data_IF_447246191711
#
_entry.id   IF_447246191711
#
_cell.length_a   1.000
_cell.length_b   1.000
_cell.length_c   1.000
_cell.angle_alpha   90.00
_cell.angle_beta   90.00
_cell.angle_gamma   90.00
#
_symmetry.space_group_name_H-M   'P 1'
#
loop_
_entity.id
_entity.type
_entity.pdbx_description
1 polymer ?
#
# COMPACT_ATOMS: atom_id res chain seq x y z
N UNK A 1 23.31 -7.27 -10.15
CA UNK A 1 23.44 -5.55 -10.63
C UNK A 1 22.13 -5.26 -10.07
N UNK A 2 22.03 -4.49 -8.82
CA UNK A 2 20.50 -3.76 -8.08
C UNK A 2 20.34 -2.67 -8.78
N UNK A 3 18.97 -3.36 -9.82
CA UNK A 3 18.49 -2.15 -10.44
C UNK A 3 18.15 -0.70 -9.21
N UNK A 4 18.37 0.05 -9.45
CA UNK A 4 17.76 1.28 -8.56
C UNK A 4 16.22 1.18 -8.75
N UNK A 5 15.52 1.62 -7.13
CA UNK A 5 14.13 1.35 -7.32
C UNK A 5 13.69 2.13 -7.43
N UNK A 6 12.36 2.39 -8.36
CA UNK A 6 11.44 3.42 -8.67
C UNK A 6 11.07 4.43 -7.66
N UNK A 7 10.44 5.53 -7.80
CA UNK A 7 10.28 6.44 -6.77
C UNK A 7 8.79 5.81 -6.69
N UNK A 8 7.75 5.34 -7.21
CA UNK A 8 6.72 4.36 -6.99
C UNK A 8 6.81 2.84 -5.97
N UNK A 9 8.13 2.44 -6.49
CA UNK A 9 8.73 1.16 -5.39
C UNK A 9 8.94 1.34 -3.98
N UNK A 10 9.41 3.07 -3.88
CA UNK A 10 10.07 3.43 -3.07
C UNK A 10 8.77 3.80 -1.82
N UNK A 11 8.18 4.31 -2.30
CA UNK A 11 6.81 4.78 -1.91
C UNK A 11 5.73 3.50 -1.41
N UNK A 12 5.76 2.54 -2.47
CA UNK A 12 5.16 1.01 -1.64
C UNK A 12 5.87 1.27 -0.55
N UNK A 13 7.18 0.68 -0.53
CA UNK A 13 7.59 0.57 0.85
C UNK A 13 7.31 1.23 1.58
N UNK A 14 7.04 2.82 1.77
CA UNK A 14 6.43 3.06 2.70
C UNK A 14 5.23 2.96 3.30
N UNK A 15 4.32 3.07 2.13
CA UNK A 15 3.11 1.89 2.45
C UNK A 15 3.20 0.85 3.42
N UNK A 16 3.87 -0.12 2.75
CA UNK A 16 3.57 -1.20 3.67
C UNK A 16 4.73 -1.33 5.20
N UNK A 17 5.33 -0.31 5.27
CA UNK A 17 5.66 0.10 6.75
C UNK A 17 4.87 1.07 7.65
N UNK A 18 3.81 1.68 7.25
CA UNK A 18 2.85 2.44 7.69
C UNK A 18 1.98 0.98 8.17
N UNK A 19 1.93 0.35 7.01
CA UNK A 19 0.42 -0.93 7.66
C UNK A 19 0.92 -1.56 8.66
N UNK A 20 2.43 -2.16 8.36
CA UNK A 20 3.23 -3.06 9.06
C UNK A 20 2.91 -2.13 10.80
N UNK A 21 2.91 -0.82 11.17
CA UNK A 21 2.94 -0.15 12.38
C UNK A 21 1.45 -0.41 12.82
N UNK A 22 0.61 -0.22 11.69
CA UNK A 22 -1.11 -0.29 12.30
C UNK A 22 -1.30 -2.01 12.71
N UNK A 23 -0.62 -3.12 12.07
CA UNK A 23 -0.78 -3.89 12.04
C UNK A 23 -0.18 -4.51 13.57
N UNK A 24 0.97 -3.72 14.16
CA UNK A 24 1.79 -4.23 15.21
C UNK A 24 0.92 -3.50 16.58
N UNK A 25 0.05 -2.62 16.46
CA UNK A 25 -1.05 -1.71 17.41
C UNK A 25 -1.70 -2.55 17.52
N UNK A 26 -2.39 -3.57 16.27
CA UNK A 26 -3.66 -3.97 17.02
C UNK A 26 -3.31 -5.67 17.08
N UNK A 27 -2.43 -6.01 17.21
CA UNK A 27 -1.85 -7.74 17.94
C UNK A 27 -2.78 -8.22 18.88
N UNK A 28 -3.50 -9.17 18.48
CA UNK A 28 -4.29 -9.80 19.31
C UNK A 28 -5.67 -9.14 19.20
N UNK A 29 -6.10 -8.14 18.40
CA UNK A 29 -7.31 -7.75 18.08
C UNK A 29 -8.00 -9.09 16.58
N UNK A 30 -9.02 -8.67 16.64
CA UNK A 30 -9.63 -9.03 15.39
C UNK A 30 -9.61 -8.34 13.94
N UNK A 31 -9.52 -6.66 14.27
CA UNK A 31 -8.98 -6.51 13.15
C UNK A 31 -7.73 -6.70 12.45
N UNK A 32 -6.70 -7.28 13.26
CA UNK A 32 -5.17 -7.36 12.87
C UNK A 32 -5.72 -8.70 11.29
N UNK A 33 -6.19 -9.00 11.64
CA UNK A 33 -6.73 -9.77 10.21
C UNK A 33 -6.87 -9.20 9.28
N UNK A 34 -7.67 -8.33 9.10
CA UNK A 34 -7.92 -7.18 7.95
C UNK A 34 -6.66 -6.29 7.54
N UNK A 35 -5.63 -6.00 8.74
CA UNK A 35 -4.61 -5.72 8.34
C UNK A 35 -3.25 -6.39 7.55
N UNK A 36 -3.60 -7.57 8.14
CA UNK A 36 -2.89 -8.19 7.31
C UNK A 36 -3.56 -8.77 5.57
N UNK A 37 -4.39 -9.06 5.90
CA UNK A 37 -4.68 -8.59 4.02
C UNK A 37 -4.13 -7.49 3.28
N UNK A 38 -4.48 -6.27 3.83
CA UNK A 38 -4.39 -5.12 3.35
C UNK A 38 -2.72 -4.95 2.96
N UNK A 39 -1.69 -5.56 3.81
CA UNK A 39 -0.35 -5.35 4.26
C UNK A 39 -0.01 -6.50 2.83
N UNK A 40 -0.75 -7.50 2.77
CA UNK A 40 -0.43 -8.56 1.09
C UNK A 40 -1.15 -7.73 0.71
N UNK A 41 -1.79 -7.32 -0.09
CA UNK A 41 -2.29 -6.45 -1.36
C UNK A 41 -0.67 -5.48 -1.26
N UNK A 42 -0.50 -4.71 -0.59
CA UNK A 42 0.24 -3.64 -0.35
C UNK A 42 2.16 -4.27 -0.37
N UNK A 43 2.76 -5.38 -0.48
CA UNK A 43 3.04 -6.38 -1.17
C UNK A 43 3.41 -6.84 -2.61
N UNK A 44 1.55 -7.21 -3.33
CA UNK A 44 1.49 -7.57 -4.31
C UNK A 44 1.93 -6.13 -5.25
N UNK A 45 1.65 -4.91 -4.88
CA UNK A 45 2.20 -3.83 -5.32
C UNK A 45 3.32 -3.41 -5.69
N UNK A 46 4.27 -3.89 -4.78
CA UNK A 46 5.47 -3.47 -4.24
C UNK A 46 6.53 -4.15 -5.26
N UNK A 47 5.92 -5.96 -5.61
CA UNK A 47 6.27 -6.99 -7.05
C UNK A 47 6.07 -6.69 -8.06
N UNK A 48 5.01 -5.46 -8.30
CA UNK A 48 5.05 -4.84 -9.56
C UNK A 48 5.69 -4.10 -9.53
N UNK A 49 7.41 -3.90 -9.97
CA UNK A 49 8.28 -3.39 -9.80
C UNK A 49 8.53 -1.69 -10.85
N UNK A 50 7.52 -1.25 -11.34
CA UNK A 50 7.17 -0.50 -12.30
C UNK A 50 5.79 0.19 -12.20
N UNK A 51 5.89 1.68 -12.07
CA UNK A 51 4.70 2.58 -12.31
C UNK A 51 3.04 1.97 -12.92
N UNK A 52 3.75 1.36 -14.45
CA UNK A 52 2.61 1.00 -15.11
C UNK A 52 2.15 -0.40 -14.88
N UNK A 53 3.01 -1.38 -14.18
CA UNK A 53 2.76 -2.50 -14.03
C UNK A 53 1.89 -2.49 -12.44
N UNK A 54 2.31 -1.06 -11.45
CA UNK A 54 1.46 -1.56 -10.63
C UNK A 54 0.07 -0.46 -11.04
N UNK A 55 -0.59 0.05 -12.10
CA UNK A 55 -1.81 0.76 -12.24
C UNK A 55 -2.31 -0.49 -13.47
N UNK A 56 -1.85 -1.49 -14.00
CA UNK A 56 -1.91 -2.77 -14.64
C UNK A 56 -3.37 -3.41 -13.14
N UNK A 57 -2.40 -4.08 -12.57
CA UNK A 57 -2.78 -4.46 -11.13
C UNK A 57 -4.01 -3.67 -10.22
N UNK A 58 -3.77 -2.50 -10.33
CA UNK A 58 -4.69 -1.59 -9.83
C UNK A 58 -6.17 -1.86 -10.53
N UNK A 59 -6.65 -1.81 -11.94
CA UNK A 59 -7.61 -1.90 -12.20
C UNK A 59 -8.57 -1.02 -12.75
N UNK A 60 -7.64 0.28 -13.37
CA UNK A 60 -8.81 1.42 -12.64
C UNK A 60 -9.00 1.34 -11.63
N UNK A 61 -8.76 0.62 -10.48
CA UNK A 61 -8.73 1.76 -8.60
C UNK A 61 -7.90 2.28 -8.40
N UNK A 62 -8.92 3.33 -7.46
CA UNK A 62 -7.65 4.13 -6.47
C UNK A 62 -7.11 3.28 -5.92
N UNK A 63 -6.26 3.70 -5.06
CA UNK A 63 -5.26 2.89 -3.73
C UNK A 63 -5.91 2.80 -3.07
N UNK A 64 -6.95 3.47 -2.81
CA UNK A 64 -8.07 3.49 -1.31
C UNK A 64 -8.92 2.18 -1.41
N UNK A 65 -9.53 2.19 -2.72
CA UNK A 65 -10.35 1.16 -3.28
C UNK A 65 -9.85 0.08 -3.20
N UNK A 66 -8.30 -0.44 -3.37
CA UNK A 66 -7.64 -1.48 -3.89
C UNK A 66 -7.41 -2.28 -2.50
N UNK A 67 -6.81 -1.45 -1.65
CA UNK A 67 -6.90 -1.76 -0.53
C UNK A 67 -8.03 -1.56 0.85
N UNK A 68 -9.12 -1.59 0.20
CA UNK A 68 -9.99 -1.56 0.70
C UNK A 68 -10.78 -0.31 1.85
N UNK A 69 -11.68 0.37 1.45
CA UNK A 69 -11.92 1.78 1.82
C UNK A 69 -12.22 1.91 3.30
N UNK A 70 -12.80 0.89 3.41
CA UNK A 70 -13.07 0.75 5.07
C UNK A 70 -12.06 0.41 6.28
N UNK A 71 -11.50 -0.10 6.14
CA UNK A 71 -9.63 -0.32 6.23
C UNK A 71 -9.02 1.08 6.37
N UNK A 72 -9.04 1.42 5.53
CA UNK A 72 -7.90 3.35 5.22
C UNK A 72 -8.41 4.23 6.25
N UNK A 73 -10.35 4.13 6.21
CA UNK A 73 -11.20 5.18 7.13
C UNK A 73 -11.29 4.77 8.47
N UNK A 74 -10.50 3.67 9.22
CA UNK A 74 -10.07 3.74 10.15
C UNK A 74 -8.73 3.44 10.55
N UNK A 75 -7.98 4.00 9.87
CA UNK A 75 -6.31 4.22 9.48
C UNK A 75 -5.83 5.45 8.65
N UNK A 76 -6.39 6.49 9.22
CA UNK A 76 -6.24 7.83 9.22
C UNK A 76 -4.16 8.23 8.74
N UNK A 77 -3.79 7.56 9.55
CA UNK A 77 -1.89 7.66 9.74
C UNK A 77 -1.55 6.92 8.11
N UNK A 78 -2.40 5.84 7.49
CA UNK A 78 -1.84 5.62 6.21
C UNK A 78 -2.02 6.43 5.17
N UNK A 79 -2.87 7.07 5.29
CA UNK A 79 -3.53 8.54 4.25
C UNK A 79 -2.38 8.57 3.39
N UNK A 80 -0.96 9.64 4.33
CA UNK A 80 -0.18 10.43 3.49
C UNK A 80 0.68 9.41 3.04
N UNK A 81 0.94 8.09 3.34
CA UNK A 81 1.85 7.15 2.13
C UNK A 81 0.84 6.57 1.01
N UNK A 82 -0.33 6.39 1.07
CA UNK A 82 -1.57 6.46 0.14
C UNK A 82 -1.14 6.99 -0.99
N UNK A 83 -1.42 8.74 -0.48
CA UNK A 83 -1.13 9.81 -1.48
C UNK A 83 0.03 9.65 -2.37
N UNK A 84 1.19 9.61 -1.30
CA UNK A 84 2.65 9.78 -2.08
C UNK A 84 3.21 8.11 -2.84
N UNK A 85 2.76 7.10 -2.99
CA UNK A 85 2.17 6.55 -3.73
C UNK A 85 0.98 6.69 -4.86
N UNK A 86 -0.08 7.16 -4.80
CA UNK A 86 -0.49 7.73 -5.63
C UNK A 86 -0.04 8.81 -7.10
N UNK A 87 0.53 9.53 -5.90
CA UNK A 87 1.03 10.82 -7.34
C UNK A 87 2.80 10.14 -7.86
N UNK A 88 3.45 9.38 -7.11
CA UNK A 88 4.22 7.90 -8.39
C UNK A 88 3.43 7.56 -8.95
N UNK A 89 2.37 7.00 -9.21
CA UNK A 89 1.46 6.67 -10.12
C UNK A 89 1.21 7.27 -10.97
N UNK A 90 0.49 8.29 -11.24
CA UNK A 90 0.14 9.32 -12.01
C UNK A 90 0.77 10.70 -12.49
N UNK A 91 2.08 10.75 -12.04
CA UNK A 91 3.06 11.53 -12.01
C UNK A 91 3.64 11.36 -13.41
#
# INVERSE_FOLDING_TARGET
>A
MTKKRTGAQMAAGKLISAIQKEWGNELGDAIAQSTEKVMDLAHELLQERTPERMRILLKNRTLTEYLGEHWVKHHPSTESAIAALEKELYA
#
